data_IF_722046709722
#
_entry.id   IF_722046709722
#
_cell.length_a   1.000
_cell.length_b   1.000
_cell.length_c   1.000
_cell.angle_alpha   90.00
_cell.angle_beta   90.00
_cell.angle_gamma   90.00
#
_symmetry.space_group_name_H-M   'P 1'
#
loop_
_entity.id
_entity.type
_entity.pdbx_description
1 polymer ?
#
# COMPACT_ATOMS: atom_id res chain seq x y z
N UNK A 1 25.09 23.86 -1.62
CA UNK A 1 23.81 24.71 -1.52
C UNK A 1 22.71 24.33 0.16
N UNK A 2 22.00 24.92 0.53
CA UNK A 2 21.55 25.03 1.66
C UNK A 2 19.87 24.46 0.77
N UNK A 3 19.09 23.20 1.09
CA UNK A 3 18.05 22.77 0.48
C UNK A 3 17.44 22.85 1.82
N UNK A 4 16.07 23.35 2.00
CA UNK A 4 14.81 23.24 3.01
C UNK A 4 13.78 22.29 2.48
N UNK A 5 13.78 21.51 3.47
CA UNK A 5 12.72 20.46 3.05
C UNK A 5 11.60 20.76 3.68
N UNK A 6 10.03 21.02 3.31
CA UNK A 6 8.83 21.10 3.95
C UNK A 6 8.24 19.64 3.90
N UNK A 7 8.68 18.95 4.80
CA UNK A 7 7.82 17.44 4.92
C UNK A 7 6.37 17.40 4.51
N UNK A 8 5.85 16.68 4.28
CA UNK A 8 4.46 16.06 4.37
C UNK A 8 3.78 15.00 3.98
N UNK A 9 3.22 14.36 4.50
CA UNK A 9 2.72 12.98 4.28
C UNK A 9 1.18 12.75 3.39
N UNK A 10 0.93 11.54 3.19
CA UNK A 10 -0.19 10.85 2.89
C UNK A 10 -0.83 9.90 3.21
N UNK A 11 -1.59 9.49 3.12
CA UNK A 11 -2.07 8.09 3.68
C UNK A 11 -2.69 6.68 2.52
N UNK A 12 -2.94 7.89 1.18
CA UNK A 12 -3.58 7.08 0.16
C UNK A 12 -3.14 7.73 -0.91
N UNK A 13 -2.45 6.88 -1.61
CA UNK A 13 -1.60 7.66 -3.12
C UNK A 13 -2.72 8.12 -4.17
N UNK A 14 -4.22 7.56 -4.28
CA UNK A 14 -5.01 8.12 -4.89
C UNK A 14 -5.74 9.91 -4.14
N UNK A 15 -5.31 9.67 -3.09
CA UNK A 15 -5.95 11.17 -2.00
C UNK A 15 -4.72 12.29 -2.67
N UNK A 16 -3.40 11.80 -2.92
CA UNK A 16 -2.20 12.68 -3.16
C UNK A 16 -2.53 12.84 -4.54
N UNK A 17 -2.95 12.37 -5.52
CA UNK A 17 -2.93 11.82 -7.32
C UNK A 17 -3.79 13.05 -7.13
N UNK A 18 -4.68 12.66 -6.66
CA UNK A 18 -6.45 13.91 -6.98
C UNK A 18 -5.62 15.55 -6.53
N UNK A 19 -5.04 15.56 -5.50
CA UNK A 19 -4.39 17.04 -4.64
C UNK A 19 -3.70 17.51 -6.39
N UNK A 20 -2.90 16.66 -6.57
CA UNK A 20 -1.63 17.01 -7.82
C UNK A 20 -2.19 17.30 -9.06
N UNK A 21 -3.45 16.70 -9.41
CA UNK A 21 -4.49 16.71 -11.11
C UNK A 21 -5.17 17.60 -10.48
N UNK A 22 -5.20 18.38 -9.28
CA UNK A 22 -6.73 19.35 -9.26
C UNK A 22 -5.67 20.89 -9.25
N UNK A 23 -4.52 20.10 -8.86
CA UNK A 23 -3.61 21.30 -9.42
C UNK A 23 -3.43 22.73 -7.88
N UNK A 24 -3.70 21.91 -6.95
CA UNK A 24 -4.20 23.00 -5.27
C UNK A 24 -2.68 22.90 -4.46
N UNK A 25 -1.49 21.79 -4.71
CA UNK A 25 -0.68 21.97 -3.92
C UNK A 25 1.10 21.36 -4.90
N UNK A 26 1.69 22.69 -4.59
CA UNK A 26 3.00 23.08 -4.92
C UNK A 26 4.32 21.90 -4.70
N UNK A 27 3.93 20.61 -4.71
CA UNK A 27 5.39 19.81 -4.34
C UNK A 27 6.11 19.75 -5.22
N UNK A 28 7.49 19.97 -5.37
CA UNK A 28 8.69 19.62 -5.62
C UNK A 28 8.82 18.18 -5.82
N UNK A 29 8.69 17.27 -5.06
CA UNK A 29 8.75 15.85 -4.88
C UNK A 29 7.44 15.42 -4.15
N UNK A 30 7.04 14.16 -4.51
CA UNK A 30 6.50 12.97 -4.67
C UNK A 30 6.88 11.71 -4.68
N UNK A 31 6.34 10.72 -3.60
CA UNK A 31 6.48 9.75 -3.40
C UNK A 31 6.06 8.13 -3.26
N UNK A 32 5.18 8.08 -4.60
CA UNK A 32 3.90 7.19 -4.44
C UNK A 32 4.32 6.30 -5.26
N UNK A 33 3.70 4.96 -5.12
CA UNK A 33 4.11 3.30 -5.32
C UNK A 33 3.67 3.39 -7.18
N UNK A 34 4.84 2.48 -7.38
CA UNK A 34 5.29 1.93 -8.73
C UNK A 34 3.54 2.57 -10.14
N UNK A 35 2.30 1.46 -9.34
CA UNK A 35 1.49 1.89 -10.52
C UNK A 35 0.94 3.11 -10.49
N UNK A 36 1.02 3.90 -9.25
CA UNK A 36 0.76 5.35 -9.71
C UNK A 36 1.73 6.69 -10.61
N UNK A 37 3.06 6.12 -10.22
CA UNK A 37 4.34 6.32 -11.45
C UNK A 37 3.84 5.92 -12.47
N UNK A 38 3.53 4.97 -12.84
CA UNK A 38 2.79 4.27 -14.36
C UNK A 38 1.74 5.36 -14.82
N UNK A 39 0.93 5.77 -13.94
CA UNK A 39 -0.47 6.51 -14.34
C UNK A 39 -0.05 8.11 -14.85
N UNK A 40 0.94 8.76 -13.73
CA UNK A 40 1.54 9.54 -13.61
C UNK A 40 2.18 9.77 -14.91
N UNK A 41 3.24 8.99 -15.79
CA UNK A 41 3.92 8.82 -16.83
C UNK A 41 2.65 9.05 -17.65
N UNK A 42 2.23 8.32 -18.02
CA UNK A 42 0.65 8.05 -18.79
C UNK A 42 -0.12 9.39 -19.48
N UNK A 43 -0.26 10.48 -18.23
CA UNK A 43 -0.91 11.23 -17.68
C UNK A 43 0.23 12.42 -18.11
N UNK A 44 1.07 12.28 -18.91
CA UNK A 44 2.66 13.26 -18.69
C UNK A 44 2.48 14.59 -17.20
N UNK A 45 2.20 14.18 -16.25
CA UNK A 45 2.57 14.55 -14.95
C UNK A 45 3.72 15.01 -14.70
N UNK A 46 4.90 14.25 -15.22
CA UNK A 46 6.02 14.39 -14.30
C UNK A 46 7.12 15.20 -15.18
N UNK A 47 8.21 15.88 -14.62
CA UNK A 47 9.34 15.91 -15.19
C UNK A 47 10.10 15.10 -15.00
N UNK A 48 11.52 15.30 -16.17
CA UNK A 48 12.42 14.62 -16.06
C UNK A 48 13.43 14.85 -15.05
N UNK A 49 13.95 14.12 -14.10
CA UNK A 49 14.70 14.08 -13.18
C UNK A 49 16.44 14.36 -13.53
N UNK A 50 16.88 16.44 -13.43
CA UNK A 50 17.83 16.69 -13.61
C UNK A 50 19.47 15.63 -13.28
N UNK A 51 19.68 15.10 -14.09
CA UNK A 51 21.15 14.15 -14.17
C UNK A 51 22.44 15.37 -13.78
N UNK A 52 22.41 16.59 -13.92
CA UNK A 52 23.40 17.52 -13.97
C UNK A 52 23.66 17.76 -12.26
N UNK A 53 24.81 16.86 -11.56
CA UNK A 53 24.41 17.06 -9.94
C UNK A 53 26.49 18.04 -9.97
N UNK A 54 26.63 18.69 -10.96
CA UNK A 54 27.69 19.10 -11.42
C UNK A 54 29.14 18.70 -10.19
N UNK A 55 29.61 18.84 -9.40
CA UNK A 55 30.97 17.87 -8.73
C UNK A 55 29.94 16.89 -7.49
N UNK A 56 28.80 17.17 -7.41
CA UNK A 56 28.55 15.83 -6.64
C UNK A 56 28.20 14.29 -7.46
N UNK A 57 28.60 13.58 -6.92
CA UNK A 57 28.53 11.69 -7.87
C UNK A 57 27.18 11.62 -7.60
N UNK A 58 27.00 10.62 -8.74
CA UNK A 58 25.45 10.44 -9.50
C UNK A 58 25.39 8.83 -8.92
N UNK A 59 24.67 8.98 -7.44
CA UNK A 59 24.36 7.79 -6.73
C UNK A 59 22.91 6.93 -7.20
N UNK A 60 21.93 7.68 -8.45
CA UNK A 60 21.31 6.83 -8.60
C UNK A 60 21.40 5.39 -9.53
N UNK A 61 22.52 5.38 -9.69
CA UNK A 61 23.08 3.92 -10.52
C UNK A 61 23.13 2.68 -9.47
N UNK A 62 23.28 3.53 -8.14
CA UNK A 62 22.68 2.42 -6.88
C UNK A 62 22.24 1.32 -6.93
N UNK A 63 20.59 1.48 -7.75
CA UNK A 63 19.76 0.97 -7.59
C UNK A 63 19.97 -0.51 -8.05
N UNK A 64 19.07 -1.29 -7.22
CA UNK A 64 18.98 -2.69 -7.34
C UNK A 64 18.50 -3.07 -9.01
N UNK A 65 19.39 -4.25 -9.54
CA UNK A 65 18.92 -4.35 -10.96
C UNK A 65 17.52 -5.10 -11.03
N UNK A 66 16.85 -5.55 -10.72
CA UNK A 66 15.84 -6.15 -10.54
C UNK A 66 14.72 -5.02 -9.91
N UNK A 67 15.01 -3.73 -9.19
CA UNK A 67 14.20 -2.84 -9.40
C UNK A 67 13.91 -1.79 -10.44
N UNK A 68 15.55 -1.66 -11.10
CA UNK A 68 15.25 -1.00 -12.95
C UNK A 68 15.14 -1.91 -13.56
N UNK A 69 14.90 -3.03 -13.36
CA UNK A 69 13.93 -4.04 -14.87
C UNK A 69 12.60 -3.31 -14.77
N UNK A 70 12.50 -4.13 -13.48
CA UNK A 70 10.77 -3.30 -13.41
C UNK A 70 10.12 -2.20 -13.44
N UNK A 71 10.65 -0.99 -13.25
CA UNK A 71 10.62 0.31 -13.68
C UNK A 71 10.81 0.37 -15.39
N UNK A 72 11.29 0.03 -15.69
CA UNK A 72 11.87 0.01 -17.26
C UNK A 72 10.96 -0.69 -18.00
N UNK A 73 10.18 -2.19 -17.37
CA UNK A 73 8.80 -2.18 -17.78
C UNK A 73 7.41 -1.29 -17.75
N UNK A 74 7.50 -0.41 -17.05
CA UNK A 74 6.66 0.70 -17.12
C UNK A 74 6.59 1.61 -17.77
N UNK A 75 7.54 1.52 -18.71
CA UNK A 75 7.79 2.67 -19.81
C UNK A 75 7.02 2.85 -20.70
N UNK A 76 6.46 4.00 -21.31
CA UNK A 76 5.21 4.44 -21.91
C UNK A 76 6.08 5.01 -23.37
N UNK A 77 5.91 4.16 -24.53
CA UNK A 77 6.16 4.79 -25.65
C UNK A 77 7.47 5.24 -25.12
N UNK A 78 8.04 6.48 -26.27
CA UNK A 78 9.19 7.05 -25.84
C UNK A 78 10.16 7.62 -24.46
N UNK A 79 8.85 7.31 -23.50
CA UNK A 79 9.61 7.61 -22.14
C UNK A 79 9.64 6.46 -21.58
N UNK A 80 11.13 6.28 -21.26
CA UNK A 80 11.67 5.74 -20.32
C UNK A 80 11.06 6.01 -18.76
N UNK A 81 10.83 5.12 -17.98
CA UNK A 81 10.22 5.91 -16.80
C UNK A 81 11.49 6.13 -15.55
N UNK A 82 12.49 5.39 -15.75
CA UNK A 82 14.01 5.81 -15.48
C UNK A 82 14.35 7.00 -15.40
N UNK A 83 14.01 7.95 -16.29
CA UNK A 83 14.12 9.43 -16.73
C UNK A 83 13.37 10.34 -15.72
N UNK A 84 12.15 9.57 -15.30
CA UNK A 84 11.54 10.41 -14.44
C UNK A 84 10.98 9.78 -13.12
N UNK A 85 11.58 8.78 -12.24
CA UNK A 85 11.06 8.10 -11.49
C UNK A 85 12.71 7.08 -11.03
N UNK A 86 13.18 7.39 -9.43
CA UNK A 86 13.63 6.68 -8.77
C UNK A 86 13.28 5.88 -7.58
N UNK A 87 13.11 4.53 -7.45
CA UNK A 87 13.02 3.70 -6.52
C UNK A 87 13.76 4.35 -4.99
N UNK A 88 12.42 4.07 -4.21
CA UNK A 88 12.86 4.64 -2.63
C UNK A 88 13.15 3.41 -2.05
N UNK A 89 12.09 2.89 -1.47
CA UNK A 89 11.63 1.33 -0.72
C UNK A 89 10.97 0.46 -1.37
N UNK A 90 11.16 -0.83 -0.89
CA UNK A 90 10.53 -1.80 -1.47
C UNK A 90 10.05 -2.86 -0.40
N UNK A 91 9.13 -3.87 -1.23
CA UNK A 91 9.21 -5.10 -0.56
C UNK A 91 8.11 -5.88 -0.78
N UNK A 92 7.32 -6.78 -0.13
CA UNK A 92 6.25 -7.77 -0.29
C UNK A 92 5.41 -7.64 0.66
N UNK A 93 3.52 -7.92 -0.34
CA UNK A 93 2.81 -8.20 0.43
C UNK A 93 2.91 -9.45 1.23
N UNK A 94 2.42 -9.64 2.54
CA UNK A 94 2.33 -11.23 3.08
C UNK A 94 1.36 -11.65 4.18
N UNK A 95 1.61 -12.43 4.89
CA UNK A 95 0.79 -12.54 6.02
C UNK A 95 1.50 -12.61 7.33
N UNK A 96 1.75 -11.09 7.92
CA UNK A 96 2.14 -11.28 9.64
C UNK A 96 1.37 -12.41 10.24
N UNK A 97 1.64 -12.78 11.15
CA UNK A 97 0.91 -13.73 11.91
C UNK A 97 1.88 -14.08 13.37
N UNK A 98 1.08 -14.17 14.45
CA UNK A 98 1.56 -14.81 15.59
C UNK A 98 1.38 -16.41 15.96
N UNK A 99 2.64 -16.46 16.23
CA UNK A 99 3.38 -17.89 16.15
C UNK A 99 2.67 -19.04 17.50
N UNK A 100 2.43 -18.38 18.45
CA UNK A 100 1.51 -19.19 19.68
C UNK A 100 0.23 -19.45 18.79
N UNK A 101 -0.55 -19.09 17.82
CA UNK A 101 -1.80 -19.43 17.70
C UNK A 101 -1.81 -19.34 16.20
N UNK A 102 -0.79 -19.53 14.94
CA UNK A 102 -0.95 -19.92 13.78
C UNK A 102 0.22 -20.57 13.50
N UNK A 103 0.81 -21.87 12.83
CA UNK A 103 1.49 -22.28 12.24
C UNK A 103 2.05 -21.57 11.05
N UNK A 104 3.16 -22.24 11.02
CA UNK A 104 3.83 -21.46 9.45
C UNK A 104 3.16 -21.69 8.20
N UNK A 105 2.84 -22.98 8.31
CA UNK A 105 2.36 -23.82 7.58
C UNK A 105 0.84 -23.18 6.99
N UNK A 106 -0.09 -22.77 7.81
CA UNK A 106 -1.22 -22.12 8.02
C UNK A 106 -0.95 -20.43 7.23
N UNK A 107 -0.11 -20.13 7.63
CA UNK A 107 0.60 -18.91 6.95
C UNK A 107 0.67 -18.50 5.76
N UNK A 108 1.85 -19.53 5.06
CA UNK A 108 2.47 -20.05 3.93
C UNK A 108 0.81 -19.59 2.97
N UNK A 109 -0.05 -20.91 3.32
CA UNK A 109 -1.24 -20.83 2.36
C UNK A 109 -2.21 -19.83 2.27
N UNK A 110 -2.20 -19.37 1.72
CA UNK A 110 -3.44 -17.69 1.53
C UNK A 110 -4.91 -18.10 1.84
N UNK A 111 -4.90 -19.38 1.23
CA UNK A 111 -6.25 -20.26 1.20
C UNK A 111 -6.78 -19.96 2.83
N UNK A 112 -5.85 -19.63 4.17
CA UNK A 112 -5.95 -19.70 5.35
C UNK A 112 -6.99 -18.51 5.60
N UNK A 113 -6.68 -17.25 4.53
CA UNK A 113 -7.59 -16.34 4.90
C UNK A 113 -9.11 -16.13 4.86
N UNK A 114 -9.45 -17.65 4.44
CA UNK A 114 -10.69 -17.74 3.62
C UNK A 114 -10.84 -18.53 4.98
N UNK A 115 -10.30 -19.35 5.96
CA UNK A 115 -10.77 -20.28 6.74
C UNK A 115 -11.14 -19.98 7.76
N UNK A 116 -12.74 -20.18 7.91
CA UNK A 116 -13.66 -19.99 9.55
C UNK A 116 -12.83 -20.12 10.71
N UNK A 117 -11.84 -21.05 10.83
CA UNK A 117 -11.18 -21.00 12.34
C UNK A 117 -10.87 -19.39 12.37
N UNK A 118 -10.55 -18.46 11.61
CA UNK A 118 -9.96 -17.24 11.92
C UNK A 118 -10.84 -16.20 11.75
N UNK A 119 -12.08 -16.29 12.13
CA UNK A 119 -13.58 -15.54 11.77
C UNK A 119 -13.48 -14.58 12.88
N UNK A 120 -13.15 -13.33 12.51
CA UNK A 120 -12.76 -11.66 13.00
C UNK A 120 -11.42 -11.40 13.65
N UNK A 121 -10.37 -12.64 13.03
CA UNK A 121 -8.95 -12.21 13.67
C UNK A 121 -8.09 -12.18 12.82
N UNK A 122 -8.21 -11.89 11.43
CA UNK A 122 -7.67 -11.34 10.30
C UNK A 122 -7.70 -9.71 10.21
N UNK A 123 -6.76 -9.07 10.03
CA UNK A 123 -6.85 -7.66 9.37
C UNK A 123 -5.93 -7.73 7.54
N UNK A 124 -6.74 -7.07 7.54
CA UNK A 124 -6.29 -6.87 5.52
C UNK A 124 -6.15 -4.96 5.67
N UNK A 125 -4.48 -4.88 4.34
CA UNK A 125 -4.93 -3.52 4.54
C UNK A 125 -5.54 -2.84 3.55
N UNK A 126 -5.98 -1.22 3.54
CA UNK A 126 -7.18 -0.76 3.23
C UNK A 126 -6.38 0.18 1.86
N UNK A 127 -6.15 -1.11 1.33
CA UNK A 127 -6.00 -0.99 -0.82
C UNK A 127 -6.59 -2.02 -1.19
N UNK A 128 -6.84 -1.57 -2.19
CA UNK A 128 -7.95 -1.98 -2.88
C UNK A 128 -7.38 -2.81 -4.37
N UNK A 129 -5.74 -2.58 -3.98
CA UNK A 129 -5.23 -3.35 -5.29
C UNK A 129 -4.22 -4.57 -4.38
N UNK A 130 -4.01 -4.50 -3.57
CA UNK A 130 -3.58 -5.53 -2.89
C UNK A 130 -4.62 -6.71 -1.98
N UNK A 131 -5.60 -6.16 -2.09
CA UNK A 131 -6.84 -6.87 -1.40
C UNK A 131 -7.77 -7.42 -3.16
N UNK A 132 -7.20 -7.18 -4.71
CA UNK A 132 -7.28 -7.44 -5.65
C UNK A 132 -6.74 -8.55 -5.92
N UNK A 133 -5.77 -7.97 -5.68
CA UNK A 133 -4.48 -9.09 -5.96
C UNK A 133 -4.62 -10.13 -5.62
N UNK A 134 -4.87 -10.24 -3.86
CA UNK A 134 -4.35 -11.77 -3.13
C UNK A 134 -5.75 -12.24 -3.63
N UNK A 135 -7.48 -11.79 -3.54
CA UNK A 135 -8.63 -12.27 -3.94
C UNK A 135 -8.54 -13.16 -5.51
N UNK A 136 -7.89 -12.41 -6.55
CA UNK A 136 -7.89 -13.15 -7.60
C UNK A 136 -6.88 -14.27 -7.64
N UNK A 137 -5.40 -14.23 -7.29
CA UNK A 137 -4.53 -15.12 -6.78
C UNK A 137 -5.02 -16.25 -6.25
N UNK A 138 -5.67 -16.02 -5.23
CA UNK A 138 -7.01 -17.31 -4.22
C UNK A 138 -7.33 -18.05 -5.69
N UNK A 139 -8.41 -17.11 -6.08
CA UNK A 139 -9.39 -17.36 -6.75
C UNK A 139 -9.24 -18.63 -7.94
N UNK A 140 -8.24 -18.37 -8.45
CA UNK A 140 -7.03 -19.26 -9.53
C UNK A 140 -5.83 -20.19 -9.24
N UNK A 141 -5.71 -20.22 -7.64
CA UNK A 141 -4.30 -21.18 -7.18
C UNK A 141 -4.33 -22.33 -7.80
N UNK A 142 -5.29 -23.26 -8.32
CA UNK A 142 -5.15 -24.40 -9.05
C UNK A 142 -4.64 -24.37 -10.43
N UNK A 143 -5.12 -23.26 -10.88
CA UNK A 143 -4.40 -22.68 -12.28
C UNK A 143 -3.25 -22.23 -12.01
N UNK A 144 -2.38 -21.44 -11.52
CA UNK A 144 -1.31 -20.87 -11.04
C UNK A 144 -0.43 -22.21 -10.69
N UNK A 145 -0.91 -23.07 -9.67
CA UNK A 145 -0.24 -24.55 -9.34
C UNK A 145 0.45 -25.20 -10.74
N UNK A 146 -0.94 -25.19 -11.68
CA UNK A 146 -0.53 -26.18 -13.04
C UNK A 146 -0.18 -25.37 -14.23
N UNK A 147 0.71 -24.06 -14.03
CA UNK A 147 1.26 -23.03 -14.52
C UNK A 147 0.45 -22.63 -16.18
N UNK A 148 -0.76 -22.76 -15.89
CA UNK A 148 -1.77 -22.31 -16.88
C UNK A 148 -1.94 -20.29 -16.99
N UNK A 149 -1.82 -20.06 -15.52
CA UNK A 149 -1.67 -18.31 -15.78
C UNK A 149 -0.68 -18.44 -14.92
N UNK A 150 -0.01 -17.04 -14.71
CA UNK A 150 1.27 -16.10 -13.91
C UNK A 150 0.22 -15.26 -12.73
N UNK A 151 1.04 -14.69 -11.63
CA UNK A 151 0.56 -14.06 -10.53
C UNK A 151 0.46 -12.88 -11.50
N UNK A 152 1.27 -12.46 -12.09
CA UNK A 152 1.25 -11.47 -13.00
C UNK A 152 0.16 -10.63 -14.00
N UNK A 153 -0.36 -12.01 -14.68
CA UNK A 153 -1.33 -11.71 -15.71
C UNK A 153 -2.75 -11.70 -14.51
N UNK A 154 -2.75 -12.25 -13.72
CA UNK A 154 -3.68 -12.71 -12.73
C UNK A 154 -4.08 -10.50 -12.04
N UNK A 155 -3.16 -10.34 -11.41
CA UNK A 155 -3.22 -8.96 -10.71
C UNK A 155 -3.06 -8.06 -11.26
N UNK A 156 -2.89 -7.90 -12.56
CA UNK A 156 -3.00 -6.81 -13.66
C UNK A 156 -4.36 -6.89 -14.94
N UNK A 157 -4.93 -8.13 -14.50
CA UNK A 157 -6.14 -8.30 -15.31
C UNK A 157 -7.35 -7.74 -14.36
N UNK A 158 -8.27 -6.73 -15.58
CA UNK A 158 -9.27 -5.72 -14.93
C UNK A 158 -10.43 -6.12 -15.90
N UNK A 159 -10.82 -7.63 -16.45
CA UNK A 159 -11.55 -7.78 -17.09
C UNK A 159 -12.85 -7.79 -15.91
N UNK A 160 -14.04 -7.98 -16.63
CA UNK A 160 -15.33 -7.74 -16.06
C UNK A 160 -15.61 -9.52 -15.16
N UNK A 161 -14.59 -10.24 -15.56
CA UNK A 161 -15.12 -11.89 -15.19
C UNK A 161 -14.01 -11.87 -13.48
N UNK A 162 -12.68 -11.06 -14.13
CA UNK A 162 -11.57 -11.10 -12.60
C UNK A 162 -12.28 -10.29 -11.69
N UNK A 163 -13.13 -9.32 -12.26
CA UNK A 163 -13.39 -8.37 -10.98
C UNK A 163 -14.28 -8.58 -10.53
N UNK A 164 -15.61 -9.58 -11.08
CA UNK A 164 -16.78 -10.45 -10.53
C UNK A 164 -16.19 -11.49 -9.41
N UNK A 165 -14.99 -12.25 -9.88
CA UNK A 165 -14.26 -12.94 -9.26
C UNK A 165 -13.69 -12.60 -7.63
N UNK A 166 -12.89 -11.77 -8.05
CA UNK A 166 -12.28 -10.80 -6.90
C UNK A 166 -13.13 -10.29 -5.83
N UNK A 167 -14.31 -9.63 -6.36
CA UNK A 167 -15.52 -9.14 -5.76
C UNK A 167 -15.90 -10.89 -4.46
N UNK A 168 -16.11 -11.76 -5.43
CA UNK A 168 -17.07 -12.81 -4.60
C UNK A 168 -15.84 -13.32 -3.47
N UNK A 169 -14.62 -13.55 -4.11
CA UNK A 169 -14.17 -14.06 -3.09
C UNK A 169 -13.63 -12.86 -1.68
N UNK A 170 -13.07 -11.85 -1.89
CA UNK A 170 -13.40 -10.98 -0.76
C UNK A 170 -14.32 -11.09 0.21
N UNK A 171 -15.93 -10.86 -0.13
CA UNK A 171 -17.07 -10.92 0.14
C UNK A 171 -16.79 -12.36 1.25
N UNK A 172 -16.54 -13.43 0.66
CA UNK A 172 -16.51 -14.81 1.32
C UNK A 172 -15.43 -14.83 2.55
N UNK A 173 -14.38 -13.95 2.12
CA UNK A 173 -13.48 -13.83 3.09
C UNK A 173 -13.93 -12.51 4.41
N UNK A 174 -15.10 -11.71 4.00
CA UNK A 174 -15.12 -10.54 5.19
C UNK A 174 -15.27 -11.27 6.55
N UNK A 175 -16.09 -12.50 6.64
CA UNK A 175 -16.25 -12.53 8.20
C UNK A 175 -15.34 -12.54 8.91
N UNK A 176 -13.67 -13.06 8.38
CA UNK A 176 -12.39 -13.27 8.87
C UNK A 176 -12.12 -11.98 8.99
N UNK A 177 -12.54 -10.85 8.53
CA UNK A 177 -12.01 -9.54 8.57
C UNK A 177 -12.51 -9.28 9.93
N UNK A 178 -11.24 -8.73 10.63
CA UNK A 178 -11.54 -7.91 11.70
C UNK A 178 -11.65 -6.34 11.70
N UNK A 179 -10.69 -5.89 10.83
CA UNK A 179 -10.68 -4.62 10.34
C UNK A 179 -9.91 -4.44 8.82
N UNK A 180 -10.05 -3.43 8.17
CA UNK A 180 -9.58 -2.94 7.41
C UNK A 180 -8.46 -1.81 7.66
N UNK A 181 -6.92 -1.77 7.69
CA UNK A 181 -5.96 -1.00 7.89
C UNK A 181 -4.97 -0.54 7.27
N UNK A 182 -4.72 1.11 7.67
CA UNK A 182 -3.71 2.20 6.64
C UNK A 182 -2.09 1.75 7.56
N UNK A 183 -2.29 1.91 9.02
CA UNK A 183 -1.16 1.79 10.17
C UNK A 183 -1.39 1.09 11.52
N UNK A 184 -2.74 1.08 11.79
CA UNK A 184 -3.23 0.89 13.18
C UNK A 184 -2.70 -1.10 13.13
N UNK A 185 -2.91 -1.53 12.36
CA UNK A 185 -2.49 -3.14 12.44
C UNK A 185 -1.15 -3.72 13.13
N UNK A 186 -0.18 -2.87 13.36
CA UNK A 186 1.14 -3.29 13.62
C UNK A 186 0.61 -3.29 15.26
N UNK A 187 -0.02 -2.16 15.91
CA UNK A 187 -0.60 -2.24 16.94
C UNK A 187 -1.87 -3.34 17.43
N UNK A 188 -2.62 -3.71 16.63
CA UNK A 188 -3.50 -4.56 17.36
C UNK A 188 -2.94 -6.17 17.13
N UNK A 189 -1.89 -6.33 16.08
CA UNK A 189 -1.24 -7.35 15.96
C UNK A 189 0.52 -7.46 17.24
N UNK A 190 1.07 -6.30 17.66
CA UNK A 190 1.27 -6.31 19.33
C UNK A 190 0.79 -6.98 20.23
N UNK A 191 -0.59 -6.38 20.31
CA UNK A 191 -1.12 -6.03 21.49
C UNK A 191 -1.79 -7.95 21.78
N UNK A 192 -2.07 -8.78 20.61
CA UNK A 192 -2.61 -10.14 20.80
C UNK A 192 -3.66 -10.09 20.11
N UNK A 193 -4.75 -8.91 19.96
CA UNK A 193 -6.23 -8.69 19.57
C UNK A 193 -6.51 -9.61 18.13
N UNK A 194 -5.55 -9.71 17.51
CA UNK A 194 -5.97 -10.54 16.23
C UNK A 194 -4.43 -11.57 15.96
N UNK A 195 -4.79 -12.62 14.75
CA UNK A 195 -4.07 -13.68 14.75
C UNK A 195 -3.42 -13.53 13.53
N UNK A 196 -3.77 -12.66 13.14
CA UNK A 196 -2.95 -12.29 11.77
C UNK A 196 -3.07 -11.58 11.22
N UNK A 197 -2.02 -10.40 9.87
CA UNK A 197 -2.57 -9.39 9.40
C UNK A 197 -2.05 -9.35 8.37
N UNK A 198 -3.09 -9.21 6.49
CA UNK A 198 -2.09 -9.43 5.50
C UNK A 198 -1.52 -7.98 5.01
N UNK A 199 -0.03 -7.74 4.91
CA UNK A 199 0.37 -6.15 5.11
C UNK A 199 1.50 -6.34 4.20
N UNK A 200 2.75 -5.66 4.62
CA UNK A 200 3.59 -5.19 3.76
C UNK A 200 4.95 -5.27 4.59
N UNK A 201 5.73 -5.93 4.16
CA UNK A 201 7.21 -6.74 4.69
C UNK A 201 7.50 -5.43 5.56
N UNK A 202 7.63 -4.32 5.17
CA UNK A 202 8.27 -3.82 6.39
C UNK A 202 7.00 -3.08 7.63
N UNK A 203 6.07 -2.49 7.44
CA UNK A 203 5.20 -2.97 8.51
C UNK A 203 5.16 -4.40 9.50
N UNK A 204 5.76 -5.68 8.80
CA UNK A 204 5.97 -6.62 9.53
C UNK A 204 6.85 -6.76 10.41
N UNK A 205 8.15 -5.95 9.95
CA UNK A 205 9.36 -6.11 10.58
C UNK A 205 9.09 -5.52 11.45
N UNK A 206 8.49 -3.85 11.55
CA UNK A 206 8.31 -3.01 12.53
C UNK A 206 7.58 -3.90 13.63
N UNK A 207 6.55 -4.42 13.46
CA UNK A 207 5.41 -5.10 14.21
C UNK A 207 6.35 -6.28 14.91
N UNK A 208 7.32 -7.29 14.31
CA UNK A 208 8.29 -8.09 14.97
C UNK A 208 8.71 -8.29 16.03
N UNK A 209 9.80 -6.65 16.13
CA UNK A 209 10.26 -6.61 16.50
C UNK A 209 9.30 -5.31 18.17
N UNK A 210 8.33 -4.78 17.71
CA UNK A 210 8.08 -4.03 18.94
C UNK A 210 7.10 -5.18 19.55
N UNK A 211 6.64 -6.09 19.31
CA UNK A 211 6.15 -7.86 19.58
C UNK A 211 6.83 -8.08 20.06
N UNK A 212 7.83 -8.39 20.27
CA UNK A 212 9.17 -9.01 21.05
C UNK A 212 9.53 -8.33 22.29
N UNK A 213 9.88 -6.76 22.64
CA UNK A 213 9.54 -6.11 23.45
C UNK A 213 8.55 -6.61 24.43
N UNK A 214 7.22 -6.73 24.11
CA UNK A 214 5.99 -7.02 24.99
C UNK A 214 5.73 -8.20 24.70
N UNK A 215 6.72 -9.40 24.57
CA UNK A 215 6.47 -10.65 24.92
C UNK A 215 5.64 -11.69 23.91
N UNK A 216 5.09 -11.05 22.99
CA UNK A 216 4.05 -11.53 21.95
C UNK A 216 5.61 -12.11 20.48
N UNK A 217 4.92 -13.12 20.05
CA UNK A 217 5.66 -13.87 18.64
C UNK A 217 5.20 -13.62 17.64
N UNK A 218 5.78 -12.66 16.47
CA UNK A 218 5.41 -12.71 15.44
C UNK A 218 6.37 -13.23 14.40
N UNK A 219 5.93 -13.32 13.55
CA UNK A 219 6.55 -14.05 12.39
C UNK A 219 5.57 -13.45 10.64
N UNK A 220 6.15 -13.66 9.89
CA UNK A 220 6.16 -13.38 8.55
C UNK A 220 6.18 -13.98 7.21
N UNK A 221 5.36 -14.44 6.37
CA UNK A 221 5.99 -15.24 5.46
C UNK A 221 5.11 -14.41 3.88
N UNK A 222 5.69 -14.89 2.57
CA UNK A 222 4.75 -14.35 1.69
C UNK A 222 3.65 -15.65 1.07
N UNK A 223 2.95 -15.41 0.74
CA UNK A 223 2.05 -16.54 0.24
C UNK A 223 2.45 -18.08 -0.73
N UNK A 224 2.57 -19.01 -0.75
CA UNK A 224 3.23 -20.01 -1.80
C UNK A 224 2.00 -19.92 -3.46
N UNK A 225 0.99 -19.51 -2.80
CA UNK A 225 0.98 -19.37 -4.64
C UNK A 225 1.10 -17.58 -5.67
N UNK A 226 1.79 -17.49 -4.30
CA UNK A 226 2.12 -15.87 -4.69
C UNK A 226 1.61 -14.51 -3.92
N UNK A 227 2.46 -13.51 -4.38
CA UNK A 227 1.79 -12.17 -3.81
C UNK A 227 2.61 -11.10 -4.93
N UNK A 228 2.24 -9.72 -4.17
CA UNK A 228 2.29 -8.36 -4.60
C UNK A 228 4.18 -8.14 -4.18
N UNK A 229 5.13 -7.57 -5.40
CA UNK A 229 5.97 -7.03 -5.00
C UNK A 229 6.05 -5.78 -5.16
N UNK A 230 6.09 -4.91 -4.36
CA UNK A 230 5.63 -3.10 -4.95
C UNK A 230 6.98 -2.46 -4.39
N UNK A 231 7.00 -1.18 -4.86
CA UNK A 231 7.93 -0.44 -4.64
C UNK A 231 7.22 1.77 -4.39
N UNK A 232 7.74 1.98 -3.73
CA UNK A 232 7.22 3.39 -3.88
C UNK A 232 8.90 3.96 -4.64
N UNK A 233 8.62 5.63 -5.35
CA UNK A 233 9.76 6.15 -6.07
C UNK A 233 9.17 7.63 -6.05
N UNK A 234 10.30 8.24 -6.01
CA UNK A 234 10.15 9.64 -6.11
C UNK A 234 10.19 10.28 -7.46
N UNK A 235 9.46 10.86 -7.66
CA UNK A 235 8.98 11.94 -9.23
C UNK A 235 9.17 13.30 -8.70
N UNK A 236 9.17 13.79 -10.19
CA UNK A 236 8.76 15.36 -9.96
C UNK A 236 7.89 15.79 -10.58
N UNK A 237 6.56 16.31 -9.57
CA UNK A 237 5.15 16.18 -10.42
C UNK A 237 5.63 17.93 -11.21
N UNK A 238 4.75 17.89 -12.32
CA UNK A 238 5.02 18.42 -13.85
C UNK A 238 4.71 19.93 -13.45
N UNK A 239 4.28 20.28 -12.20
CA UNK A 239 4.38 22.14 -11.95
C UNK A 239 4.98 22.15 -10.61
N UNK A 240 6.56 21.45 -10.47
CA UNK A 240 7.83 21.69 -9.50
C UNK A 240 8.29 22.96 -10.37
N UNK A 241 8.82 23.70 -9.16
CA UNK A 241 9.61 25.01 -9.24
C UNK A 241 11.03 24.60 -8.77
N UNK A 242 10.98 23.56 -7.94
CA UNK A 242 12.37 23.67 -7.72
C UNK A 242 13.47 22.52 -8.06
N UNK A 243 13.05 22.15 -9.71
CA UNK A 243 13.12 20.49 -10.19
C UNK A 243 14.77 20.45 -10.42
N UNK A 244 15.61 21.24 -10.05
CA UNK A 244 17.13 21.40 -9.24
C UNK A 244 17.53 20.68 -8.40
N UNK A 245 16.61 21.77 -7.19
CA UNK A 245 17.02 21.05 -6.17
C UNK A 245 16.24 19.54 -5.63
N UNK A 246 15.27 19.52 -6.22
CA UNK A 246 14.53 18.11 -6.05
C UNK A 246 14.76 16.98 -6.69
N UNK A 247 15.94 17.23 -8.12
CA UNK A 247 16.73 15.82 -8.36
C UNK A 247 18.38 15.63 -7.57
N UNK A 248 18.64 16.56 -6.92
CA UNK A 248 19.51 16.70 -5.89
C UNK A 248 19.39 16.13 -4.78
N UNK A 249 18.00 16.21 -4.01
CA UNK A 249 17.50 15.60 -3.02
C UNK A 249 17.11 14.20 -3.52
N UNK A 250 16.73 13.80 -4.90
CA UNK A 250 16.56 12.36 -5.03
C UNK A 250 17.84 11.57 -5.35
N UNK A 251 18.82 12.06 -5.65
CA UNK A 251 20.26 11.63 -5.83
C UNK A 251 20.92 11.67 -4.54
N UNK A 252 20.73 12.31 -3.62
CA UNK A 252 21.07 12.19 -1.85
C UNK A 252 20.66 11.08 -1.22
N UNK A 253 19.21 10.61 -1.70
CA UNK A 253 18.61 9.43 -0.87
C UNK A 253 18.81 8.23 -1.75
N UNK A 254 20.03 8.28 -2.66
CA UNK A 254 20.09 6.77 -3.15
C UNK A 254 21.67 6.70 -2.12
N UNK A 255 22.09 7.58 -1.79
CA UNK A 255 23.43 7.47 -1.29
C UNK A 255 23.64 6.12 -0.13
N UNK A 256 24.15 5.50 0.09
CA UNK A 256 24.16 4.13 0.27
C UNK A 256 24.02 4.48 2.41
N UNK A 257 25.12 5.21 2.89
CA UNK A 257 24.83 5.90 4.07
C UNK A 257 23.55 6.36 4.49
N UNK A 258 22.92 7.03 3.46
CA UNK A 258 21.47 7.99 4.23
C UNK A 258 20.71 6.52 3.84
N UNK A 259 20.49 5.66 2.80
CA UNK A 259 19.64 4.62 2.37
C UNK A 259 19.52 3.49 3.75
N UNK A 260 20.88 3.12 4.24
CA UNK A 260 21.13 2.63 5.71
C UNK A 260 20.06 3.26 6.55
N UNK A 261 20.25 4.57 6.96
CA UNK A 261 19.61 5.31 8.12
C UNK A 261 18.42 5.55 7.68
N UNK A 262 17.81 5.39 6.52
CA UNK A 262 16.75 5.48 6.38
C UNK A 262 15.62 4.22 6.18
N UNK A 263 16.62 3.61 5.92
CA UNK A 263 15.58 1.74 6.53
C UNK A 263 15.93 1.36 7.96
N UNK A 264 16.73 1.93 8.83
CA UNK A 264 16.78 2.02 10.34
C UNK A 264 15.56 3.25 10.79
N UNK A 265 15.60 3.88 10.27
CA UNK A 265 14.57 5.06 11.14
C UNK A 265 12.89 4.51 10.71
N UNK A 266 12.71 3.64 9.34
CA UNK A 266 11.16 3.58 9.06
C UNK A 266 11.14 1.69 8.48
N UNK A 267 12.13 0.96 9.30
CA UNK A 267 11.59 -0.57 8.90
C UNK A 267 11.74 -0.99 7.70
N UNK A 268 11.50 -0.24 6.12
CA UNK A 268 11.28 -0.68 4.97
C UNK A 268 12.65 -0.89 4.44
N UNK A 269 12.61 -1.77 3.62
CA UNK A 269 13.97 -1.87 2.70
C UNK A 269 14.26 -0.85 1.18
N UNK A 270 15.52 -0.44 1.71
CA UNK A 270 15.96 0.60 0.65
C UNK A 270 16.08 -0.28 -1.12
N UNK A 271 16.09 0.45 -2.15
CA UNK A 271 15.63 0.14 -2.87
C UNK A 271 17.49 -0.02 -4.06
N UNK A 272 18.52 0.74 -2.74
CA UNK A 272 19.76 0.91 -3.18
C UNK A 272 20.00 -0.57 -2.82
N UNK A 273 21.29 -0.96 -4.01
CA UNK A 273 21.51 -2.22 -3.84
C UNK A 273 23.42 -2.20 -3.90
N UNK A 274 23.82 -1.62 -2.69
CA UNK A 274 25.51 -2.18 -3.05
C UNK A 274 26.21 -2.78 -2.11
N UNK A 275 27.49 -2.66 -2.15
CA UNK A 275 27.94 -3.89 -1.30
C UNK A 275 28.12 -3.23 0.23
N UNK A 276 27.80 -2.14 0.66
CA UNK A 276 27.77 -1.72 2.03
C UNK A 276 26.51 -1.39 2.24
N UNK A 277 25.57 -1.80 1.69
CA UNK A 277 24.35 -2.15 2.05
C UNK A 277 24.25 -3.84 2.70
N UNK A 278 24.87 -4.79 1.49
CA UNK A 278 24.52 -5.74 2.44
C UNK A 278 25.34 -6.18 3.08
N UNK A 279 26.87 -5.95 2.76
CA UNK A 279 27.57 -6.09 4.97
C UNK A 279 26.98 -5.75 5.88
N UNK A 280 26.31 -4.53 5.70
CA UNK A 280 25.41 -4.17 6.57
C UNK A 280 24.07 -4.74 7.60
N UNK A 281 23.35 -5.53 6.41
CA UNK A 281 22.50 -6.33 6.58
C UNK A 281 22.59 -7.94 6.73
N UNK A 282 23.77 -8.04 6.39
CA UNK A 282 24.46 -9.69 6.91
C UNK A 282 24.49 -10.17 8.52
N UNK A 283 23.07 -10.87 8.42
CA UNK A 283 23.14 -11.38 10.15
C UNK A 283 23.75 -12.77 10.42
N UNK A 284 24.81 -13.31 10.67
CA UNK A 284 25.74 -14.58 10.88
C UNK A 284 25.07 -15.33 11.98
N UNK A 285 23.90 -14.59 13.00
CA UNK A 285 23.18 -15.61 13.90
C UNK A 285 22.33 -16.46 12.72
N UNK A 286 21.61 -16.03 12.11
CA UNK A 286 21.15 -16.75 11.11
C UNK A 286 20.80 -18.33 10.07
N UNK A 287 20.10 -19.30 10.43
CA UNK A 287 20.57 -20.31 9.94
C UNK A 287 20.38 -20.84 8.95
N UNK A 288 19.30 -19.92 8.07
CA UNK A 288 19.09 -19.80 6.91
C UNK A 288 20.03 -18.94 5.88
N UNK A 289 20.26 -19.62 4.59
CA UNK A 289 20.83 -18.92 3.76
C UNK A 289 19.71 -18.50 1.95
N UNK A 290 19.91 -17.12 1.77
CA UNK A 290 19.09 -16.40 0.82
C UNK A 290 19.84 -16.32 -0.25
N UNK A 291 19.26 -16.84 -1.43
CA UNK A 291 19.85 -16.06 -2.62
C UNK A 291 18.90 -14.51 -3.26
N UNK A 292 20.17 -14.05 -2.89
CA UNK A 292 20.14 -12.12 -3.42
C UNK A 292 20.47 -12.10 -4.20
N UNK A 293 20.99 -12.51 -5.85
CA UNK A 293 21.61 -12.65 -6.88
C UNK A 293 20.88 -11.55 -7.81
N UNK A 294 19.64 -11.65 -7.99
CA UNK A 294 19.12 -10.96 -8.27
C UNK A 294 18.28 -8.94 -8.12
N UNK A 295 19.03 -8.93 -6.55
CA UNK A 295 19.04 -7.36 -6.24
C UNK A 295 20.21 -6.88 -6.10
N UNK A 296 21.28 -7.81 -5.46
CA UNK A 296 22.76 -7.18 -5.63
C UNK A 296 23.78 -7.94 -6.30
N UNK A 297 23.44 -8.49 -6.90
CA UNK A 297 24.14 -9.22 -7.87
C UNK A 297 24.60 -10.66 -8.04
N UNK A 298 25.66 -11.57 -8.31
CA UNK A 298 25.78 -12.78 -8.86
C UNK A 298 26.22 -13.17 -7.48
N UNK A 299 27.34 -12.42 -6.89
CA UNK A 299 28.16 -12.82 -6.13
C UNK A 299 26.91 -12.69 -4.24
N UNK A 300 25.86 -12.54 -4.73
CA UNK A 300 25.48 -12.36 -3.59
C UNK A 300 23.68 -13.84 -3.66
N UNK A 301 24.56 -15.09 -4.43
CA UNK A 301 23.56 -16.13 -4.38
C UNK A 301 23.67 -16.86 -3.39
N UNK A 302 24.50 -16.74 -2.11
CA UNK A 302 23.83 -17.40 -0.78
C UNK A 302 24.73 -16.55 0.68
N UNK A 303 23.66 -15.69 0.91
CA UNK A 303 23.99 -14.84 1.72
C UNK A 303 23.15 -15.09 3.22
N UNK A 304 22.98 -15.06 4.88
CA UNK A 304 22.51 -14.52 5.96
C UNK A 304 21.68 -13.14 5.85
N UNK A 305 20.70 -12.87 5.73
CA UNK A 305 19.97 -11.74 5.89
C UNK A 305 19.03 -12.42 6.55
N UNK A 306 17.99 -11.50 7.00
CA UNK A 306 16.35 -11.25 7.18
C UNK A 306 15.63 -11.74 5.96
N UNK A 307 14.76 -12.75 5.75
CA UNK A 307 14.22 -13.25 4.89
C UNK A 307 12.94 -12.23 4.74
N UNK A 308 12.29 -11.18 5.76
CA UNK A 308 11.52 -10.65 5.64
C UNK A 308 11.73 -9.14 4.67
N UNK A 309 12.90 -8.59 5.26
CA UNK A 309 13.48 -7.89 4.72
C UNK A 309 13.95 -7.60 3.28
N UNK A 310 14.43 -9.75 2.98
CA UNK A 310 14.82 -9.80 1.60
C UNK A 310 15.04 -10.89 1.53
N UNK A 311 13.47 -11.03 0.89
CA UNK A 311 12.88 -12.58 0.71
C UNK A 311 13.89 -13.19 -0.20
N UNK A 312 14.35 -14.76 -0.72
CA UNK A 312 14.89 -15.53 -1.53
C UNK A 312 14.20 -15.25 -2.70
N UNK A 313 14.98 -14.97 -3.97
CA UNK A 313 14.59 -15.25 -5.43
C UNK A 313 13.95 -15.86 -5.62
N UNK A 314 13.37 -17.51 -4.94
CA UNK A 314 12.14 -17.97 -5.18
C UNK A 314 10.92 -17.71 -4.45
N UNK A 315 11.27 -17.14 -3.71
CA UNK A 315 10.33 -16.11 -3.41
C UNK A 315 9.34 -15.10 -4.06
N UNK A 316 10.69 -13.82 -4.78
CA UNK A 316 10.13 -13.37 -5.51
C UNK A 316 9.85 -13.44 -7.35
N UNK A 317 10.09 -15.10 -7.36
CA UNK A 317 9.87 -15.67 -8.86
C UNK A 317 8.38 -15.97 -8.87
N UNK A 318 7.69 -15.97 -7.87
CA UNK A 318 6.22 -16.21 -7.46
C UNK A 318 5.33 -14.94 -7.32
N UNK A 319 6.36 -14.00 -6.78
CA UNK A 319 5.35 -12.49 -6.64
C UNK A 319 5.10 -11.72 -8.10
N UNK A 320 4.58 -10.53 -8.23
CA UNK A 320 4.69 -10.00 -9.12
C UNK A 320 4.30 -8.31 -8.69
N UNK A 321 4.86 -7.12 -9.61
CA UNK A 321 4.60 -6.13 -9.63
C UNK A 321 2.89 -5.58 -9.95
N UNK A 322 2.33 -4.55 -9.40
CA UNK A 322 1.22 -4.16 -9.46
C UNK A 322 1.25 -3.25 -10.83
N UNK A 323 0.45 -3.52 -11.91
CA UNK A 323 0.58 -2.15 -12.69
C UNK A 323 -0.48 -0.97 -13.12
N UNK A 324 -0.78 0.04 -13.51
CA UNK A 324 -1.99 0.79 -13.59
C UNK A 324 -2.82 0.09 -14.46
N UNK A 325 -4.49 0.34 -13.74
CA UNK A 325 -5.53 0.35 -14.75
C UNK A 325 -5.32 0.91 -16.12
N UNK A 326 -5.15 1.20 -16.86
CA UNK A 326 -4.67 2.09 -17.86
C UNK A 326 -6.18 2.59 -18.31
N UNK A 327 -7.12 1.66 -18.50
CA UNK A 327 -8.56 1.94 -18.62
C UNK A 327 -9.37 2.58 -17.24
N UNK A 328 -10.08 4.05 -17.89
CA UNK A 328 -10.70 4.46 -16.60
C UNK A 328 -11.96 3.73 -16.62
N UNK A 329 -12.81 3.34 -17.13
CA UNK A 329 -13.87 2.61 -17.05
C UNK A 329 -13.53 1.19 -16.08
N UNK A 330 -12.54 0.36 -15.88
CA UNK A 330 -12.14 -0.39 -15.81
C UNK A 330 -11.89 -0.03 -14.35
N UNK A 331 -10.93 0.94 -14.01
CA UNK A 331 -10.79 1.38 -12.60
C UNK A 331 -11.36 1.74 -12.11
N UNK A 332 -12.72 2.12 -12.54
CA UNK A 332 -13.85 2.80 -11.80
C UNK A 332 -14.29 1.59 -11.31
N UNK A 333 -14.69 0.31 -12.36
CA UNK A 333 -15.43 -0.86 -11.59
C UNK A 333 -14.80 -1.19 -10.58
N UNK A 334 -13.52 -1.77 -10.81
CA UNK A 334 -12.28 -2.49 -8.81
C UNK A 334 -12.85 -0.89 -7.92
N UNK A 335 -12.58 0.13 -8.22
CA UNK A 335 -13.35 0.80 -6.78
C UNK A 335 -14.72 0.99 -6.67
N UNK A 336 -15.57 0.56 -7.79
CA UNK A 336 -17.26 0.77 -6.82
C UNK A 336 -17.51 -0.99 -6.54
N UNK A 337 -16.21 -1.53 -6.80
CA UNK A 337 -16.12 -3.27 -6.21
C UNK A 337 -15.26 -3.33 -4.96
N UNK A 338 -14.73 -2.49 -4.26
CA UNK A 338 -14.01 -2.52 -3.48
C UNK A 338 -14.86 -1.74 -2.13
N UNK A 339 -15.98 -0.46 -2.94
CA UNK A 339 -16.94 0.08 -2.15
C UNK A 339 -17.92 -1.04 -1.77
N UNK A 340 -18.07 -1.96 -2.70
CA UNK A 340 -19.50 -2.67 -1.66
C UNK A 340 -18.77 -4.06 -1.04
N UNK A 341 -17.51 -4.22 -1.60
CA UNK A 341 -16.72 -5.15 -0.38
C UNK A 341 -16.58 -4.47 0.82
N UNK A 342 -16.51 -3.31 1.31
CA UNK A 342 -16.42 -2.62 2.72
C UNK A 342 -17.29 -2.19 2.74
N UNK A 343 -18.59 -1.51 1.87
CA UNK A 343 -19.51 -0.44 2.69
C UNK A 343 -21.06 -1.34 2.87
N UNK A 344 -21.08 -2.64 2.68
CA UNK A 344 -21.89 -3.33 3.54
C UNK A 344 -21.53 -3.37 4.56
N UNK A 345 -20.70 -2.57 5.51
CA UNK A 345 -21.28 -2.34 7.25
C UNK A 345 -21.92 -1.53 7.53
N UNK A 346 -22.38 -0.22 6.59
CA UNK A 346 -23.85 0.45 6.99
C UNK A 346 -25.04 -0.66 6.74
N UNK A 347 -25.12 -1.31 7.80
CA UNK A 347 -26.31 -2.04 8.25
C UNK A 347 -27.85 -0.93 7.60
N UNK A 348 -28.48 -1.71 6.89
CA UNK A 348 -29.73 -0.59 6.19
C UNK A 348 -30.35 0.37 7.64
N UNK A 349 -30.42 -1.10 8.48
CA UNK A 349 -31.54 -0.34 9.99
C UNK A 349 -30.66 0.92 10.34
N UNK A 350 -29.72 0.99 10.23
CA UNK A 350 -28.70 1.95 11.17
C UNK A 350 -28.53 3.14 10.33
N UNK A 351 -29.15 3.05 8.42
CA UNK A 351 -29.26 4.05 7.73
C UNK A 351 -30.61 4.57 8.07
N UNK A 352 -31.23 4.03 7.65
CA UNK A 352 -32.79 4.23 8.14
C UNK A 352 -33.24 4.69 9.46
N UNK A 353 -32.52 4.44 10.40
CA UNK A 353 -32.51 4.99 12.01
C UNK A 353 -32.00 6.36 11.93
N UNK A 354 -30.54 6.64 11.05
CA UNK A 354 -30.30 8.28 11.16
C UNK A 354 -31.51 8.95 10.31
N UNK A 355 -32.08 8.30 8.85
CA UNK A 355 -32.49 9.22 8.23
C UNK A 355 -33.95 9.25 9.19
N UNK A 356 -33.95 8.15 10.27
CA UNK A 356 -35.55 8.47 10.73
C UNK A 356 -35.55 9.41 12.03
N UNK A 357 -34.21 9.77 13.02
CA UNK A 357 -33.63 10.63 13.70
C UNK A 357 -33.59 12.29 12.84
N UNK A 358 -33.37 11.95 12.04
CA UNK A 358 -33.11 13.47 11.35
C UNK A 358 -34.15 13.75 10.35
N UNK A 359 -35.18 12.79 10.02
CA UNK A 359 -36.60 13.32 9.93
C UNK A 359 -37.23 13.74 11.17
N UNK A 360 -37.03 13.23 12.27
CA UNK A 360 -37.70 13.68 13.90
C UNK A 360 -37.43 14.88 14.05
N UNK A 361 -36.14 15.64 13.82
CA UNK A 361 -35.29 16.71 14.57
C UNK A 361 -36.28 17.85 13.28
N UNK A 362 -36.25 17.61 12.28
CA UNK A 362 -36.64 18.04 11.24
C UNK A 362 -38.17 18.89 11.40
N UNK A 363 -39.09 17.56 11.98
CA UNK A 363 -40.46 18.23 12.16
C UNK A 363 -40.46 18.30 13.47
N UNK A 364 -39.74 18.64 14.15
CA UNK A 364 -39.66 19.11 15.89
C UNK A 364 -39.45 20.26 15.71
N UNK A 365 -38.57 20.81 14.61
CA UNK A 365 -38.20 21.89 14.38
C UNK A 365 -39.26 22.98 13.20
N UNK A 366 -39.91 22.20 12.39
CA UNK A 366 -40.96 23.19 11.84
C UNK A 366 -42.17 23.27 12.88
N UNK A 367 -42.03 22.32 13.76
CA UNK A 367 -43.25 21.96 15.05
C UNK A 367 -43.34 23.63 15.94
N UNK A 368 -41.85 23.44 16.41
CA UNK A 368 -41.54 24.57 17.45
C UNK A 368 -41.46 25.85 16.72
N UNK A 369 -41.01 26.16 15.69
CA UNK A 369 -41.05 27.07 14.98
C UNK A 369 -42.81 27.37 14.50
N UNK A 370 -43.59 26.93 14.36
CA UNK A 370 -45.53 27.45 13.97
C UNK A 370 -45.22 27.35 15.22
N UNK A 371 -45.40 26.47 16.71
CA UNK A 371 -45.92 26.99 17.69
C UNK A 371 -45.11 28.32 18.33
N UNK A 372 -44.12 29.01 17.88
CA UNK A 372 -43.71 30.04 18.00
C UNK A 372 -44.18 31.17 17.48
N UNK A 373 -44.53 30.75 16.45
CA UNK A 373 -45.47 31.80 15.78
C UNK A 373 -46.55 32.07 16.05
N UNK A 374 -47.44 30.85 16.48
CA UNK A 374 -48.63 30.84 17.10
C UNK A 374 -49.14 31.45 18.23
N UNK A 375 -47.66 31.34 19.19
CA UNK A 375 -47.67 32.45 20.40
C UNK A 375 -47.81 33.88 20.29
N UNK A 376 -46.83 34.05 19.06
CA UNK A 376 -46.10 35.44 18.72
C UNK A 376 -47.88 36.75 18.00
N UNK A 377 -48.36 35.49 17.69
CA UNK A 377 -49.84 36.40 16.97
C UNK A 377 -50.74 36.36 17.71
N UNK A 378 -51.39 34.84 19.18
CA UNK A 378 -52.27 35.29 20.39
C UNK A 378 -51.88 36.70 21.59
N UNK A 379 -49.98 36.93 20.98
CA UNK A 379 -49.68 37.80 22.24
C UNK A 379 -50.51 39.24 21.76
N UNK A 380 -50.15 39.45 20.18
CA UNK A 380 -50.34 40.57 19.69
C UNK A 380 -52.04 40.80 19.80
N UNK A 381 -52.97 39.86 19.80
CA UNK A 381 -54.31 40.17 19.51
C UNK A 381 -54.65 40.25 20.97
N UNK A 382 -54.10 39.87 21.50
CA UNK A 382 -54.85 40.59 22.98
C UNK A 382 -53.96 41.70 23.80
N UNK A 383 -52.69 42.44 22.67
CA UNK A 383 -52.57 43.56 23.14
C UNK A 383 -53.20 44.57 22.31
N UNK A 384 -54.02 43.95 21.14
CA UNK A 384 -55.00 44.78 20.51
C UNK A 384 -56.45 45.19 21.30
N UNK A 385 -57.20 44.37 22.49
CA UNK A 385 -57.91 44.12 23.34
C UNK A 385 -58.06 44.97 24.73
N UNK A 386 -56.97 45.55 24.58
CA UNK A 386 -56.73 46.04 25.67
C UNK A 386 -56.54 47.61 25.26
#
# INVERSE_FOLDING_TARGET
EDIEIIYQVFDINEVMLTKIERGHEDYDVVCPSEYIIERMIRKDMLLPINRDFGNTPDYIPNLAPYIQDELNKMSQGDKKVTDYAVAYMWGTAGTLYNTEVVTEEEALECANLWNPKFNNKILMKDSYRDCYGLAIIYANKDRIAKGEVTVEQLMNDNSHESIAKAEEQLKLMKPNIAGWEADFGKEMMTKGKVWMNFTWSGDAVWAIEEAAEVGVELDYVVPIEGSNVWFDGWVIPKYARNVKAASYFINYMCRPDIALRNMDAIGYVSAVATPEILEAKIDSTLENYSDLSYFFGPEADSVQVDPVQYPDKEVIKRCAVIRDFTNKEDLQKVLEMWSRVKGDNLNTGIVLLIFAVFGGLFVWLVISKVNKYRRKMHRKHRRRRR
#
